data_IF_875607987565
#
_entry.id   IF_875607987565
#
_cell.length_a   1.000
_cell.length_b   1.000
_cell.length_c   1.000
_cell.angle_alpha   90.00
_cell.angle_beta   90.00
_cell.angle_gamma   90.00
#
_symmetry.space_group_name_H-M   'P 1'
#
loop_
_entity.id
_entity.type
_entity.pdbx_description
1 polymer ?
#
# COMPACT_ATOMS: atom_id res chain seq x y z
N UNK A 1 10.22 -23.83 17.71
CA UNK A 1 8.94 -23.67 17.03
C UNK A 1 9.26 -22.44 16.10
N UNK A 2 8.45 -22.19 15.33
CA UNK A 2 7.82 -21.25 13.90
C UNK A 2 6.87 -20.52 14.51
N UNK A 3 7.12 -19.69 14.41
CA UNK A 3 5.45 -18.61 14.32
C UNK A 3 5.26 -18.29 12.87
N UNK A 4 3.78 -18.95 12.89
CA UNK A 4 3.02 -18.41 11.45
C UNK A 4 3.36 -16.99 10.74
N UNK A 5 3.35 -16.80 9.68
CA UNK A 5 3.31 -14.94 9.16
C UNK A 5 2.44 -14.68 9.74
N UNK A 6 2.38 -13.49 9.87
CA UNK A 6 1.05 -12.85 10.40
C UNK A 6 1.01 -11.33 9.05
N UNK A 7 -0.56 -11.34 9.01
CA UNK A 7 -1.18 -10.49 8.30
C UNK A 7 -1.78 -9.20 8.42
N UNK A 8 -1.18 -8.06 8.10
CA UNK A 8 -1.39 -6.88 8.58
C UNK A 8 -2.36 -6.15 7.29
N UNK A 9 -3.53 -5.49 7.12
CA UNK A 9 -4.29 -4.58 6.29
C UNK A 9 -5.02 -3.64 6.70
N UNK A 10 -5.00 -2.64 5.94
CA UNK A 10 -5.51 -1.43 6.39
C UNK A 10 -6.34 -0.21 4.97
N UNK A 11 -6.88 0.28 5.09
CA UNK A 11 -7.65 1.32 4.75
C UNK A 11 -6.73 2.76 4.23
N UNK A 12 -6.90 3.14 3.30
CA UNK A 12 -6.39 4.41 3.33
C UNK A 12 -7.52 5.28 2.12
N UNK A 13 -8.28 6.59 3.19
CA UNK A 13 -9.01 7.44 2.34
C UNK A 13 -8.75 8.71 2.67
N UNK A 14 -8.97 9.22 1.34
CA UNK A 14 -8.73 10.97 1.11
C UNK A 14 -10.08 11.89 1.21
N UNK A 15 -9.51 12.46 1.72
CA UNK A 15 -10.29 13.93 2.06
C UNK A 15 -10.13 15.27 1.18
N UNK A 16 -9.18 14.67 0.16
CA UNK A 16 -8.71 15.86 -0.92
C UNK A 16 -9.31 15.72 -2.09
N UNK A 17 -10.18 16.17 -2.80
CA UNK A 17 -10.94 16.23 -3.70
C UNK A 17 -10.03 16.32 -4.58
N UNK A 18 -9.14 16.87 -4.87
CA UNK A 18 -8.13 16.92 -6.09
C UNK A 18 -8.02 15.05 -6.40
N UNK A 19 -7.62 14.60 -5.35
CA UNK A 19 -6.84 13.19 -5.40
C UNK A 19 -8.15 12.43 -5.32
N UNK A 20 -9.38 12.60 -5.20
CA UNK A 20 -10.73 11.88 -4.88
C UNK A 20 -11.01 12.26 -6.57
N UNK A 21 -10.41 12.83 -7.81
CA UNK A 21 -10.93 12.90 -9.19
C UNK A 21 -9.79 11.92 -9.88
N UNK A 22 -8.94 11.97 -8.99
CA UNK A 22 -7.67 10.76 -9.90
C UNK A 22 -7.76 9.61 -10.37
N UNK A 23 -7.44 9.28 -11.52
CA UNK A 23 -8.15 7.74 -12.08
C UNK A 23 -7.16 6.54 -11.21
N UNK A 24 -7.58 5.60 -11.34
CA UNK A 24 -7.07 4.34 -10.88
C UNK A 24 -5.93 4.61 -11.30
N UNK A 25 -5.47 4.21 -12.45
CA UNK A 25 -4.13 4.26 -12.63
C UNK A 25 -2.67 5.41 -11.93
N UNK A 26 -3.30 6.72 -11.95
CA UNK A 26 -2.79 7.99 -10.81
C UNK A 26 -2.80 7.36 -9.17
N UNK A 27 -3.82 7.01 -9.03
CA UNK A 27 -3.95 5.88 -7.38
C UNK A 27 -2.55 4.93 -7.34
N UNK A 28 -2.96 4.20 -8.31
CA UNK A 28 -2.08 2.96 -8.63
C UNK A 28 -0.28 3.19 -8.47
N UNK A 29 -0.29 4.87 -9.23
CA UNK A 29 1.08 4.91 -9.47
C UNK A 29 1.57 5.34 -7.89
N UNK A 30 0.61 6.38 -7.61
CA UNK A 30 1.31 6.43 -5.65
C UNK A 30 1.67 5.08 -4.69
N UNK A 31 -0.01 4.59 -5.00
CA UNK A 31 0.61 3.13 -4.30
C UNK A 31 2.12 2.31 -4.38
N UNK A 32 2.04 2.03 -5.62
CA UNK A 32 3.35 1.51 -6.28
C UNK A 32 4.32 2.01 -5.68
N UNK A 33 4.78 3.27 -5.94
CA UNK A 33 5.76 4.26 -4.84
C UNK A 33 5.72 3.98 -3.42
N UNK A 34 4.70 3.62 -2.93
CA UNK A 34 4.68 3.23 -1.34
C UNK A 34 4.97 2.03 -1.15
N UNK A 35 4.91 1.29 -1.97
CA UNK A 35 5.50 -0.13 -2.07
C UNK A 35 6.68 -0.12 -1.85
N UNK A 36 7.02 0.52 -3.37
CA UNK A 36 8.74 0.71 -3.30
C UNK A 36 9.40 1.15 -1.97
N UNK A 37 8.70 2.22 -1.43
CA UNK A 37 9.50 3.11 -0.42
C UNK A 37 9.87 2.12 0.76
N UNK A 38 8.47 1.09 1.27
CA UNK A 38 8.76 0.20 2.51
C UNK A 38 9.43 -1.07 1.92
N UNK A 39 9.93 -1.29 0.53
CA UNK A 39 10.56 -2.24 0.21
C UNK A 39 12.10 -1.84 0.64
N UNK A 40 12.48 -0.31 0.15
CA UNK A 40 13.68 0.23 0.41
C UNK A 40 14.20 0.52 1.38
N UNK A 41 12.72 0.58 2.33
CA UNK A 41 13.38 1.70 3.89
C UNK A 41 13.51 0.85 4.92
N UNK A 42 13.60 0.94 6.25
CA UNK A 42 14.08 0.05 7.42
C UNK A 42 12.94 -1.09 7.57
N UNK A 43 11.48 -1.28 6.97
CA UNK A 43 10.84 -1.73 7.25
C UNK A 43 10.92 -3.27 6.11
N UNK A 44 11.85 -2.87 5.55
CA UNK A 44 11.88 -4.01 4.05
C UNK A 44 11.78 -5.63 4.02
N UNK A 45 12.88 -5.67 5.61
CA UNK A 45 12.95 -7.06 5.63
C UNK A 45 11.95 -7.52 6.54
N UNK A 46 11.32 -6.90 7.22
CA UNK A 46 10.31 -7.12 8.30
C UNK A 46 8.82 -7.81 7.00
N UNK A 47 8.41 -7.67 6.13
CA UNK A 47 7.39 -7.90 5.07
C UNK A 47 8.07 -9.17 4.54
N UNK A 48 7.57 -10.27 4.49
CA UNK A 48 7.87 -11.30 3.31
C UNK A 48 7.32 -10.61 1.95
N UNK A 49 5.98 -10.51 1.95
CA UNK A 49 5.07 -9.47 1.07
C UNK A 49 4.42 -8.49 1.08
N UNK A 50 4.29 -7.59 0.39
CA UNK A 50 3.28 -6.15 0.61
C UNK A 50 2.29 -6.08 -0.87
N UNK A 51 1.17 -5.64 -0.69
CA UNK A 51 0.55 -5.45 -1.97
C UNK A 51 -0.35 -4.13 -1.47
N UNK A 52 -1.08 -3.18 -2.16
CA UNK A 52 -1.50 -2.61 -2.40
C UNK A 52 -2.08 -2.30 -3.72
N UNK A 53 -4.19 -1.65 -3.34
CA UNK A 53 -4.63 -2.17 -4.53
C UNK A 53 -5.59 -0.51 -4.54
N UNK A 54 -6.33 0.24 -5.60
CA UNK A 54 -7.36 0.31 -5.34
C UNK A 54 -8.41 0.12 -5.40
N UNK A 55 -9.07 0.08 -4.19
CA UNK A 55 -10.51 -0.36 -4.36
C UNK A 55 -11.73 0.60 -4.18
N UNK A 56 -12.53 0.02 -5.03
CA UNK A 56 -13.80 0.32 -5.76
C UNK A 56 -14.81 0.47 -4.40
N UNK A 57 -15.22 1.68 -4.24
CA UNK A 57 -16.20 1.45 -2.88
C UNK A 57 -17.73 1.27 -3.82
#
# INVERSE_FOLDING_TARGET
MSIPPQSISGSLMTTNVVMANWSTTMWQNVLNRALRLLALGPFGSHFFSASAIVGRN
#
